data_IF_824726044984
#
_entry.id   IF_824726044984
#
_cell.length_a   1.000
_cell.length_b   1.000
_cell.length_c   1.000
_cell.angle_alpha   90.00
_cell.angle_beta   90.00
_cell.angle_gamma   90.00
#
_symmetry.space_group_name_H-M   'P 1'
#
loop_
_entity.id
_entity.type
_entity.pdbx_description
1 polymer ?
#
# COMPACT_ATOMS: atom_id res chain seq x y z
N UNK A 1 6.40 51.93 39.27
CA UNK A 1 6.06 51.46 38.29
C UNK A 1 6.51 50.02 38.11
N UNK A 2 4.92 49.34 38.61
CA UNK A 2 5.33 47.48 38.21
C UNK A 2 5.30 46.93 37.47
N UNK A 3 5.83 45.84 36.69
CA UNK A 3 5.38 45.04 36.00
C UNK A 3 3.96 44.58 35.41
N UNK A 4 3.42 44.46 34.63
CA UNK A 4 1.40 43.13 34.29
C UNK A 4 2.69 42.44 34.20
N UNK A 5 1.49 41.36 35.40
CA UNK A 5 1.38 39.86 34.81
C UNK A 5 0.48 39.55 33.52
N UNK A 6 1.20 39.48 32.51
CA UNK A 6 0.68 38.47 31.96
C UNK A 6 0.60 36.91 32.19
N UNK A 7 -1.06 36.68 32.43
CA UNK A 7 -1.26 35.19 33.07
C UNK A 7 -1.50 34.74 31.16
N UNK A 8 -1.01 33.86 31.40
CA UNK A 8 -1.16 32.94 29.55
C UNK A 8 -2.60 31.78 30.23
N UNK A 9 -3.75 32.75 29.48
CA UNK A 9 -4.97 31.56 29.92
C UNK A 9 -4.88 30.49 28.81
N UNK A 10 -4.63 28.99 29.59
CA UNK A 10 -4.73 28.00 29.14
C UNK A 10 -6.02 27.41 28.70
N UNK A 11 -6.62 27.65 27.73
CA UNK A 11 -7.84 27.16 27.66
C UNK A 11 -7.86 26.07 27.49
N UNK A 12 -7.95 25.04 28.20
CA UNK A 12 -8.69 24.20 28.20
C UNK A 12 -10.21 24.11 27.60
N UNK A 13 -10.45 23.53 26.04
CA UNK A 13 -10.98 22.87 25.00
C UNK A 13 -11.60 21.64 25.82
N UNK A 14 -13.01 22.50 26.23
CA UNK A 14 -14.05 21.10 27.09
C UNK A 14 -14.17 20.79 25.37
N UNK A 15 -14.05 19.71 25.00
CA UNK A 15 -14.51 18.57 23.75
C UNK A 15 -15.83 18.26 24.06
N UNK A 16 -16.80 19.21 23.14
CA UNK A 16 -18.07 19.05 22.90
C UNK A 16 -17.73 17.91 21.76
N UNK A 17 -18.09 16.99 22.04
CA UNK A 17 -18.08 15.46 21.15
C UNK A 17 -19.43 16.13 19.75
N UNK A 18 -18.53 16.36 18.61
CA UNK A 18 -19.23 16.31 17.23
C UNK A 18 -19.01 14.59 17.01
N UNK A 19 -20.28 14.40 17.01
CA UNK A 19 -20.32 13.04 16.11
C UNK A 19 -19.78 12.79 14.73
N UNK A 20 -18.95 11.87 14.23
CA UNK A 20 -18.06 11.58 13.21
C UNK A 20 -19.57 11.76 12.31
N UNK A 21 -19.75 13.18 11.58
CA UNK A 21 -19.86 13.63 10.05
C UNK A 21 -20.51 12.55 9.04
N UNK A 22 -20.72 11.48 8.80
CA UNK A 22 -21.48 10.26 7.49
C UNK A 22 -20.78 11.30 6.43
N UNK A 23 -19.72 11.38 5.77
CA UNK A 23 -19.51 11.87 4.76
C UNK A 23 -20.17 11.06 3.83
N UNK A 24 -20.94 11.84 2.62
CA UNK A 24 -21.81 10.44 2.06
C UNK A 24 -20.44 9.84 0.85
N UNK A 25 -21.09 8.48 0.48
CA UNK A 25 -19.83 7.55 -0.09
C UNK A 25 -20.01 8.18 -1.80
N UNK A 26 -19.13 8.29 -2.04
CA UNK A 26 -18.71 9.39 -3.46
C UNK A 26 -18.83 7.98 -4.31
N UNK A 27 -20.07 7.42 -4.71
CA UNK A 27 -20.05 6.22 -5.54
C UNK A 27 -20.08 6.83 -6.97
N UNK A 28 -18.71 7.18 -7.16
CA UNK A 28 -18.32 7.37 -8.50
C UNK A 28 -17.18 6.93 -9.28
N UNK A 29 -17.22 5.44 -9.26
CA UNK A 29 -16.40 4.57 -9.90
C UNK A 29 -17.09 4.20 -11.71
N UNK A 30 -16.78 4.89 -12.04
CA UNK A 30 -16.86 4.98 -13.88
C UNK A 30 -15.50 4.14 -14.43
N UNK A 31 -15.89 2.95 -14.41
CA UNK A 31 -15.55 2.05 -15.09
C UNK A 31 -15.17 0.31 -13.72
N UNK A 32 -14.99 -0.01 -13.65
CA UNK A 32 -15.31 -1.88 -13.51
C UNK A 32 -13.97 -2.14 -13.05
N UNK A 33 -13.02 -1.76 -12.66
CA UNK A 33 -11.66 -1.71 -12.59
C UNK A 33 -11.47 -2.01 -10.92
N UNK A 34 -11.65 -3.59 -10.34
CA UNK A 34 -11.15 -3.65 -9.07
C UNK A 34 -9.60 -2.83 -8.33
N UNK A 35 -9.58 -1.55 -7.45
CA UNK A 35 -8.70 -1.41 -6.75
C UNK A 35 -7.73 -2.46 -6.67
N UNK A 36 -6.18 -2.67 -6.49
CA UNK A 36 -5.21 -3.23 -5.88
C UNK A 36 -5.06 -3.03 -4.76
N UNK A 37 -5.58 -3.94 -4.09
CA UNK A 37 -6.24 -4.21 -2.28
C UNK A 37 -4.89 -5.44 -1.82
N UNK A 38 -4.45 -5.43 -1.09
CA UNK A 38 -3.58 -6.50 -0.58
C UNK A 38 -3.94 -7.77 -0.17
N UNK A 39 -5.10 -7.88 -0.78
CA UNK A 39 -5.65 -9.26 -0.78
C UNK A 39 -6.82 -9.69 -1.60
N UNK A 40 -7.38 -8.38 -2.25
CA UNK A 40 -8.48 -8.27 -3.44
C UNK A 40 -9.75 -8.73 -2.96
N UNK A 41 -10.03 -8.49 -1.44
CA UNK A 41 -11.47 -9.23 -0.99
C UNK A 41 -12.01 -8.16 -0.75
N UNK A 42 -11.79 -6.63 -0.72
CA UNK A 42 -12.80 -5.54 -0.51
C UNK A 42 -12.60 -5.38 0.93
N UNK A 43 -11.80 -5.81 1.74
CA UNK A 43 -11.82 -6.01 3.09
C UNK A 43 -10.88 -4.99 3.84
N UNK A 44 -11.46 -3.90 4.09
CA UNK A 44 -10.41 -2.69 5.03
C UNK A 44 -9.73 -3.10 6.34
N UNK A 45 -8.42 -3.98 7.07
CA UNK A 45 -8.38 -3.97 7.77
C UNK A 45 -7.16 -3.09 8.56
N UNK A 46 -7.52 -3.15 9.94
CA UNK A 46 -6.47 -2.35 10.86
C UNK A 46 -5.34 -3.30 11.17
N UNK A 47 -4.01 -2.45 11.15
CA UNK A 47 -2.93 -3.24 11.40
C UNK A 47 -2.09 -2.51 12.47
N UNK A 48 -1.50 -3.02 13.72
CA UNK A 48 -0.63 -2.23 14.37
C UNK A 48 0.74 -3.49 14.52
N UNK A 49 1.60 -2.57 14.94
CA UNK A 49 2.75 -3.27 14.61
C UNK A 49 4.06 -2.97 15.97
N UNK A 50 4.71 -3.65 16.60
CA UNK A 50 5.43 -2.98 17.66
C UNK A 50 6.98 -3.43 16.85
N UNK A 51 7.65 -2.42 16.86
CA UNK A 51 8.61 -2.89 16.86
C UNK A 51 9.91 -2.51 17.94
N UNK A 52 10.96 -3.60 18.16
CA UNK A 52 11.97 -3.12 19.49
C UNK A 52 12.91 -2.75 19.05
N UNK A 53 13.07 -1.30 19.74
CA UNK A 53 14.54 -0.56 18.93
C UNK A 53 15.36 -0.57 20.46
N UNK A 54 16.66 -0.93 19.82
CA UNK A 54 18.07 -0.42 21.15
C UNK A 54 18.60 0.79 20.95
N UNK A 55 19.73 1.42 21.56
CA UNK A 55 19.91 2.85 22.02
C UNK A 55 21.19 3.04 20.84
N UNK A 56 21.20 1.79 19.93
CA UNK A 56 22.09 2.18 18.42
C UNK A 56 21.41 2.41 17.34
N UNK A 57 20.10 1.66 17.65
CA UNK A 57 18.95 1.86 16.53
C UNK A 57 17.88 3.29 16.16
N UNK A 58 18.01 3.48 17.57
CA UNK A 58 16.99 4.88 17.59
C UNK A 58 17.11 6.75 16.95
N UNK A 59 18.40 6.75 16.87
CA UNK A 59 18.94 7.87 16.10
C UNK A 59 18.27 7.34 14.50
N UNK A 60 18.49 6.36 13.91
CA UNK A 60 17.99 6.12 12.32
C UNK A 60 16.87 5.96 12.94
N UNK A 61 15.65 5.26 13.19
CA UNK A 61 14.16 5.75 13.78
C UNK A 61 14.10 7.16 13.77
N UNK A 62 14.74 7.93 14.46
CA UNK A 62 14.34 9.25 14.16
C UNK A 62 14.48 9.89 13.25
N UNK A 63 15.56 9.78 12.34
CA UNK A 63 16.16 10.37 11.22
C UNK A 63 15.19 10.00 9.99
N UNK A 64 14.12 8.88 10.08
CA UNK A 64 13.10 8.44 9.40
C UNK A 64 12.04 9.31 9.61
N UNK A 65 11.41 9.06 10.87
CA UNK A 65 10.38 9.87 11.18
C UNK A 65 10.40 10.83 11.19
N UNK A 66 11.39 11.72 11.88
CA UNK A 66 11.25 13.22 11.77
C UNK A 66 11.67 13.82 10.07
N UNK A 67 11.95 12.88 9.02
CA UNK A 67 13.01 12.98 7.80
C UNK A 67 13.70 13.89 7.48
N UNK A 68 14.95 13.81 8.25
CA UNK A 68 16.06 14.70 9.00
C UNK A 68 16.98 13.65 7.76
N UNK A 69 17.14 12.73 6.83
CA UNK A 69 17.85 12.19 5.95
C UNK A 69 17.68 13.01 4.77
N UNK A 70 19.33 13.48 4.19
CA UNK A 70 19.08 13.88 3.06
C UNK A 70 18.32 12.76 1.48
N UNK A 71 18.52 12.00 1.47
CA UNK A 71 17.85 10.67 1.02
C UNK A 71 17.57 9.14 1.65
N UNK A 72 16.96 8.78 0.94
CA UNK A 72 16.10 7.62 1.84
C UNK A 72 16.02 6.29 0.51
N UNK A 73 16.29 5.41 0.60
CA UNK A 73 16.16 4.06 0.39
C UNK A 73 14.95 3.72 -0.21
N UNK A 74 13.88 4.52 0.89
CA UNK A 74 12.66 4.10 -0.22
C UNK A 74 12.45 5.33 -0.54
N UNK A 75 12.30 5.04 -2.65
CA UNK A 75 12.26 6.07 -3.49
C UNK A 75 10.51 6.35 -3.32
N UNK A 76 9.28 5.60 -2.50
CA UNK A 76 8.21 6.21 -2.42
C UNK A 76 8.11 7.56 -1.66
N UNK A 77 8.82 8.10 -1.01
CA UNK A 77 8.93 9.05 -0.47
C UNK A 77 8.98 10.25 -1.33
N UNK A 78 8.17 11.50 -1.21
CA UNK A 78 8.05 12.12 -1.94
C UNK A 78 8.49 13.63 -0.86
N UNK A 79 9.70 14.09 -0.88
CA UNK A 79 10.14 14.90 -0.26
C UNK A 79 9.35 16.62 0.05
N UNK A 80 8.74 16.63 -1.52
CA UNK A 80 7.90 18.30 -1.39
C UNK A 80 6.63 17.82 -0.43
N UNK A 81 6.20 16.65 -0.28
CA UNK A 81 4.77 16.30 0.37
C UNK A 81 5.33 16.00 2.20
N UNK A 82 7.04 16.13 2.63
CA UNK A 82 7.07 15.92 3.73
C UNK A 82 6.47 17.62 4.80
N UNK A 83 6.18 18.40 4.37
CA UNK A 83 5.23 18.95 5.20
C UNK A 83 4.05 19.13 5.45
N UNK A 84 3.19 17.95 4.70
CA UNK A 84 1.93 17.50 4.92
C UNK A 84 1.95 16.69 6.14
N UNK A 85 3.25 15.89 6.45
CA UNK A 85 3.40 14.85 7.90
C UNK A 85 2.86 15.40 9.07
N UNK A 86 1.81 14.89 9.77
CA UNK A 86 1.10 15.65 11.13
C UNK A 86 2.18 14.80 12.05
N UNK A 87 2.31 15.68 12.96
CA UNK A 87 2.87 15.88 14.49
C UNK A 87 1.61 15.59 15.45
N UNK A 88 1.60 14.70 15.64
CA UNK A 88 0.32 14.81 17.11
C UNK A 88 1.04 14.91 18.48
N UNK A 89 2.60 14.28 18.41
CA UNK A 89 3.17 14.68 19.17
C UNK A 89 4.56 15.17 18.97
N UNK A 90 5.34 16.41 18.83
CA UNK A 90 6.37 16.85 18.01
C UNK A 90 7.52 16.55 19.24
N UNK A 91 8.93 16.05 18.60
CA UNK A 91 9.90 15.66 20.23
C UNK A 91 10.15 16.94 20.32
N UNK A 92 10.85 17.30 21.36
CA UNK A 92 11.34 18.22 22.15
C UNK A 92 12.88 18.38 21.71
N UNK A 93 13.35 17.63 21.58
CA UNK A 93 15.08 17.23 21.70
C UNK A 93 14.99 15.81 20.70
N UNK A 94 16.00 15.80 20.69
CA UNK A 94 16.47 14.02 19.83
C UNK A 94 15.97 13.18 20.94
N UNK A 95 15.45 11.89 20.45
CA UNK A 95 15.00 11.01 20.91
C UNK A 95 15.92 10.07 22.41
N UNK A 96 17.33 9.81 22.33
CA UNK A 96 18.01 9.55 23.46
C UNK A 96 18.11 10.50 23.74
N UNK A 97 18.24 11.67 23.93
CA UNK A 97 18.26 12.72 24.79
C UNK A 97 16.96 13.35 25.59
N UNK A 98 15.97 13.07 25.20
CA UNK A 98 14.48 12.82 25.66
C UNK A 98 14.62 11.34 26.93
N UNK A 99 15.24 10.49 26.37
CA UNK A 99 15.14 9.37 27.16
C UNK A 99 16.25 9.51 28.45
N UNK A 100 17.36 10.09 28.47
CA UNK A 100 18.18 10.52 29.43
C UNK A 100 17.24 11.77 30.41
N UNK A 101 16.92 12.62 29.62
CA UNK A 101 16.43 13.53 30.54
C UNK A 101 14.98 13.08 31.48
N UNK A 102 14.69 12.16 30.94
CA UNK A 102 13.06 11.01 31.65
C UNK A 102 13.60 10.17 32.89
N UNK A 103 15.01 10.05 32.14
CA UNK A 103 15.67 8.65 33.02
C UNK A 103 16.47 9.83 34.58
N UNK A 104 16.86 10.91 34.42
CA UNK A 104 17.38 11.91 35.20
C UNK A 104 16.10 12.26 35.71
N UNK A 105 15.39 12.78 35.29
CA UNK A 105 13.81 13.27 36.40
C UNK A 105 13.66 12.32 37.27
N UNK A 106 14.03 10.80 36.90
CA UNK A 106 13.12 9.88 37.77
C UNK A 106 12.10 9.74 37.65
N UNK A 107 11.36 9.92 36.13
CA UNK A 107 10.00 9.39 35.57
C UNK A 107 9.69 7.79 35.19
N UNK A 108 11.54 7.51 34.86
CA UNK A 108 12.03 6.22 34.44
C UNK A 108 12.96 5.16 34.89
N UNK A 109 13.12 4.46 34.82
CA UNK A 109 14.24 3.45 35.65
C UNK A 109 14.74 2.47 35.01
N UNK A 110 16.34 2.46 34.77
CA UNK A 110 16.61 1.63 33.93
C UNK A 110 17.57 0.63 35.18
N UNK A 111 17.45 0.50 36.26
CA UNK A 111 18.25 -0.12 37.28
C UNK A 111 17.93 -1.71 36.69
N UNK A 112 18.97 -2.38 36.73
CA UNK A 112 19.12 -3.97 36.58
C UNK A 112 18.94 -4.39 35.31
N UNK A 113 18.35 -3.45 33.96
CA UNK A 113 18.58 -3.28 32.48
C UNK A 113 20.13 -4.09 32.01
N UNK A 114 20.61 -5.07 31.16
CA UNK A 114 21.97 -5.02 30.41
C UNK A 114 21.82 -4.04 29.33
N UNK A 115 23.20 -4.19 28.81
CA UNK A 115 23.50 -3.25 28.05
C UNK A 115 22.93 -2.98 26.32
N UNK A 116 22.77 -4.31 26.11
CA UNK A 116 21.92 -4.81 24.85
C UNK A 116 20.63 -4.56 25.16
N UNK A 117 19.99 -4.39 26.18
CA UNK A 117 18.32 -4.13 26.15
C UNK A 117 17.70 -3.03 25.42
N UNK A 118 16.95 -3.56 24.81
CA UNK A 118 15.29 -3.07 24.19
C UNK A 118 14.83 -1.96 25.07
N UNK A 119 15.66 -0.26 24.42
CA UNK A 119 14.43 0.77 25.94
C UNK A 119 13.70 1.67 24.97
N UNK A 120 13.50 1.31 23.50
CA UNK A 120 12.57 2.19 22.98
C UNK A 120 11.76 1.14 21.77
N UNK A 121 10.38 1.63 22.07
CA UNK A 121 9.19 0.69 20.87
C UNK A 121 9.01 1.80 19.86
N UNK A 122 8.59 1.02 18.58
CA UNK A 122 8.04 1.97 18.01
C UNK A 122 6.45 1.19 17.53
N UNK A 123 5.62 1.96 17.80
CA UNK A 123 4.43 1.02 17.28
C UNK A 123 3.88 1.87 15.93
N UNK A 124 3.98 1.24 15.00
CA UNK A 124 3.19 2.00 13.95
C UNK A 124 2.07 1.27 13.23
N UNK A 125 1.05 2.08 13.00
CA UNK A 125 -0.40 1.59 13.08
C UNK A 125 -0.86 2.14 11.19
N UNK A 126 -1.71 0.81 10.73
CA UNK A 126 -2.07 0.95 9.00
C UNK A 126 -2.73 0.62 8.87
N UNK A 127 -3.54 1.51 7.60
CA UNK A 127 -4.82 0.69 6.97
C UNK A 127 -4.54 0.63 5.54
N UNK A 128 -4.96 -0.37 4.77
CA UNK A 128 -4.79 -0.30 3.09
C UNK A 128 -4.79 1.28 2.62
N UNK A 129 -4.23 1.83 1.73
CA UNK A 129 -4.34 2.43 0.86
C UNK A 129 -5.64 3.15 0.78
N UNK A 130 -6.60 2.20 -0.23
CA UNK A 130 -8.14 2.22 -0.59
C UNK A 130 -8.48 2.36 0.73
N UNK A 131 -8.26 2.78 1.91
CA UNK A 131 -9.62 2.98 2.68
C UNK A 131 -9.96 4.56 2.77
N UNK A 132 -8.36 4.75 3.14
CA UNK A 132 -8.39 6.28 2.67
C UNK A 132 -8.82 6.93 1.81
N UNK A 133 -8.51 6.93 0.18
CA UNK A 133 -8.49 6.85 -0.85
C UNK A 133 -10.29 7.44 -0.82
N UNK A 134 -11.01 5.89 -0.41
CA UNK A 134 -12.39 5.91 -0.35
C UNK A 134 -13.01 7.08 0.61
N UNK A 135 -12.21 7.41 1.13
CA UNK A 135 -12.92 8.15 2.85
C UNK A 135 -12.60 9.78 2.46
N UNK A 136 -11.91 10.39 1.13
CA UNK A 136 -11.34 11.95 1.16
C UNK A 136 -10.26 11.55 1.55
N UNK A 137 -9.22 10.77 1.47
CA UNK A 137 -8.08 10.56 1.14
C UNK A 137 -6.96 11.49 2.89
N UNK A 138 -6.76 12.70 2.54
CA UNK A 138 -5.47 13.40 3.77
C UNK A 138 -6.56 13.65 4.78
N UNK A 139 -7.77 14.31 4.74
CA UNK A 139 -7.90 14.75 5.99
C UNK A 139 -9.00 13.70 6.69
N UNK A 140 -9.72 12.95 6.10
CA UNK A 140 -9.94 12.01 6.59
C UNK A 140 -8.71 10.77 7.42
N UNK A 141 -7.79 10.68 7.07
CA UNK A 141 -6.51 10.16 7.31
C UNK A 141 -6.03 10.58 8.45
N UNK A 142 -5.91 12.15 8.75
CA UNK A 142 -5.63 13.05 9.80
C UNK A 142 -6.72 12.58 11.04
N UNK A 143 -7.96 12.56 10.95
CA UNK A 143 -8.85 12.22 11.70
C UNK A 143 -8.91 10.95 12.57
N UNK A 144 -8.92 9.97 11.77
CA UNK A 144 -8.24 8.48 11.50
C UNK A 144 -6.79 8.68 12.51
N UNK A 145 -5.94 9.01 12.15
CA UNK A 145 -4.63 8.76 12.65
C UNK A 145 -4.47 9.94 14.25
N UNK A 146 -5.55 10.44 14.65
CA UNK A 146 -5.97 11.25 16.10
C UNK A 146 -6.84 10.16 16.67
N UNK A 147 -7.35 9.76 16.38
CA UNK A 147 -7.98 8.62 17.63
C UNK A 147 -7.12 6.98 17.60
N UNK A 148 -6.22 7.14 16.30
CA UNK A 148 -4.84 5.63 16.44
C UNK A 148 -4.41 6.30 17.43
N UNK A 149 -3.82 7.75 17.54
CA UNK A 149 -2.71 8.13 18.58
C UNK A 149 -3.01 8.45 20.34
N UNK A 150 -4.64 8.05 20.54
CA UNK A 150 -5.40 8.39 21.29
C UNK A 150 -5.59 6.79 22.18
N UNK A 151 -5.38 5.96 21.05
CA UNK A 151 -5.50 4.63 21.70
C UNK A 151 -3.81 4.05 21.90
N UNK A 152 -2.73 4.77 21.00
CA UNK A 152 -1.31 4.56 21.03
C UNK A 152 -1.14 5.06 23.05
N UNK A 153 -1.56 6.08 22.80
CA UNK A 153 -1.31 6.81 24.85
C UNK A 153 -2.26 5.60 25.65
N UNK A 154 -3.36 4.84 25.52
CA UNK A 154 -3.45 3.80 26.28
C UNK A 154 -2.56 2.61 26.39
N UNK A 155 -2.30 2.11 25.32
CA UNK A 155 -1.38 1.27 24.83
C UNK A 155 0.06 1.51 25.53
N UNK A 156 0.75 2.19 25.76
CA UNK A 156 1.81 2.83 25.88
C UNK A 156 2.08 3.16 27.58
N UNK A 157 0.34 3.60 28.10
CA UNK A 157 -0.06 3.68 29.46
C UNK A 157 0.81 4.91 29.91
N UNK A 158 0.17 6.15 29.19
CA UNK A 158 0.54 7.25 29.03
C UNK A 158 1.69 8.13 28.42
N UNK A 159 1.23 9.68 27.85
CA UNK A 159 1.67 9.79 26.91
C UNK A 159 3.23 10.79 27.33
N UNK A 160 3.59 10.83 28.78
CA UNK A 160 4.67 11.07 29.15
C UNK A 160 5.68 10.14 28.71
N UNK A 161 5.33 8.98 28.29
CA UNK A 161 6.08 7.83 27.37
C UNK A 161 6.11 7.50 26.32
N UNK A 162 5.94 8.46 25.65
CA UNK A 162 6.18 8.75 23.74
C UNK A 162 6.95 9.91 23.71
N UNK A 163 7.45 9.71 22.54
CA UNK A 163 8.97 10.91 22.22
C UNK A 163 8.72 11.32 21.10
N UNK A 164 7.88 10.77 20.05
CA UNK A 164 6.83 11.54 18.94
C UNK A 164 5.98 10.42 18.70
N UNK A 165 5.44 11.24 17.98
CA UNK A 165 4.18 10.63 17.12
C UNK A 165 3.93 11.63 15.57
N UNK A 166 4.04 11.26 14.58
CA UNK A 166 4.04 11.58 13.81
C UNK A 166 3.47 10.63 12.71
N UNK A 167 2.21 11.08 11.62
CA UNK A 167 1.37 10.43 10.67
C UNK A 167 2.32 10.87 9.21
N UNK A 168 2.93 9.98 8.97
CA UNK A 168 3.41 10.19 7.55
C UNK A 168 2.37 10.23 5.94
N UNK A 169 2.04 11.47 5.45
CA UNK A 169 1.50 11.68 4.39
C UNK A 169 2.19 12.15 3.06
N UNK A 170 3.85 11.41 3.09
CA UNK A 170 4.81 11.94 2.02
C UNK A 170 5.18 10.29 1.61
N UNK A 171 4.39 9.11 1.38
CA UNK A 171 4.70 8.04 0.41
C UNK A 171 3.92 7.41 -0.30
N UNK A 172 4.44 7.73 -1.50
CA UNK A 172 3.43 7.20 -2.42
C UNK A 172 3.45 5.84 -2.71
N UNK A 173 2.22 5.40 -3.01
CA UNK A 173 1.35 4.35 -3.36
C UNK A 173 1.79 4.29 -4.90
N UNK A 174 2.92 3.91 -5.61
CA UNK A 174 2.96 3.60 -7.02
C UNK A 174 2.15 2.34 -7.65
N UNK A 175 1.35 1.25 -7.07
CA UNK A 175 0.53 0.49 -7.43
C UNK A 175 -0.89 1.21 -8.26
N UNK A 176 -0.89 1.95 -6.50
CA UNK A 176 -2.42 2.39 -6.90
C UNK A 176 -2.35 4.08 -8.17
N UNK A 177 -1.30 4.57 -7.79
CA UNK A 177 -1.42 5.89 -8.03
C UNK A 177 -1.39 5.54 -9.97
N UNK A 178 -0.71 4.65 -10.26
CA UNK A 178 -0.77 3.58 -12.05
C UNK A 178 -2.01 3.44 -11.96
N UNK A 179 -2.82 2.38 -11.21
CA UNK A 179 -3.88 1.95 -11.59
C UNK A 179 -5.07 3.10 -11.83
N UNK A 180 -5.13 3.76 -11.05
CA UNK A 180 -5.66 5.47 -10.57
C UNK A 180 -5.32 6.42 -11.70
N UNK A 181 -4.60 6.41 -12.45
CA UNK A 181 -3.85 7.53 -13.39
C UNK A 181 -3.72 8.60 -12.44
N UNK A 182 -3.79 8.65 -11.02
CA UNK A 182 -3.53 9.89 -10.04
C UNK A 182 -2.64 9.75 -8.78
N UNK A 183 -2.11 10.46 -8.32
CA UNK A 183 -1.20 9.82 -7.06
C UNK A 183 -2.09 10.27 -5.79
N UNK A 184 -1.67 8.80 -5.35
CA UNK A 184 -1.93 8.16 -4.21
C UNK A 184 -1.06 7.97 -3.19
N UNK A 185 -1.26 8.01 -1.89
CA UNK A 185 -0.50 8.36 -0.45
C UNK A 185 -1.08 7.28 0.23
N UNK A 186 -0.12 6.57 0.60
CA UNK A 186 -0.15 5.54 1.88
C UNK A 186 0.07 6.49 3.17
N UNK A 187 -1.10 6.37 4.19
CA UNK A 187 -0.85 7.22 5.08
C UNK A 187 -0.47 6.10 6.25
N UNK A 188 0.35 6.30 7.12
CA UNK A 188 0.53 5.37 8.52
C UNK A 188 1.39 6.41 9.57
N UNK A 189 0.89 5.72 10.74
CA UNK A 189 1.38 6.57 12.12
C UNK A 189 2.23 5.48 13.08
N UNK A 190 3.72 6.66 12.89
CA UNK A 190 4.70 6.07 13.75
C UNK A 190 4.25 6.48 15.22
N UNK A 191 4.52 5.76 16.18
CA UNK A 191 4.41 5.90 17.63
C UNK A 191 6.10 6.12 18.26
N UNK A 192 7.06 6.60 18.51
CA UNK A 192 7.91 6.29 19.72
C UNK A 192 8.05 5.98 20.64
N UNK A 193 8.25 5.41 21.42
CA UNK A 193 7.80 5.15 22.86
C UNK A 193 8.90 4.71 23.94
N UNK A 194 8.80 4.47 25.05
CA UNK A 194 9.66 4.16 26.26
C UNK A 194 8.46 2.84 27.10
N UNK A 195 9.28 1.55 26.56
CA UNK A 195 8.08 0.73 27.54
C UNK A 195 8.26 0.27 28.79
N UNK A 196 7.36 1.20 29.52
CA UNK A 196 7.49 0.85 30.97
C UNK A 196 6.61 0.21 31.50
N UNK A 197 6.68 -0.61 33.03
CA UNK A 197 5.60 -1.21 33.55
C UNK A 197 6.31 -0.49 34.79
N UNK A 198 5.24 -0.80 35.87
CA UNK A 198 4.90 -0.34 37.21
C UNK A 198 5.62 -1.39 37.84
N UNK A 199 6.86 -1.15 38.91
CA UNK A 199 7.61 -2.13 39.47
C UNK A 199 7.64 -2.03 41.01
N UNK A 200 7.48 -2.73 41.95
CA UNK A 200 7.48 -2.34 43.22
C UNK A 200 9.22 -3.09 43.52
N UNK A 201 9.65 -2.36 44.51
CA UNK A 201 10.77 -2.58 45.18
C UNK A 201 10.81 -2.96 46.90
N UNK A 202 10.63 -4.16 47.24
CA UNK A 202 11.01 -4.45 48.38
C UNK A 202 11.73 -4.69 49.37
N UNK A 203 12.09 -3.87 50.45
CA UNK A 203 12.66 -4.47 51.54
C UNK A 203 13.10 -5.88 51.36
N UNK A 204 14.49 -6.31 51.41
CA UNK A 204 14.93 -7.56 51.00
C UNK A 204 15.35 -7.89 52.54
N UNK A 205 15.78 -9.15 52.92
CA UNK A 205 16.89 -9.74 53.69
C UNK A 205 17.26 -8.78 54.57
N UNK A 206 18.29 -8.38 53.90
CA UNK A 206 19.06 -7.37 54.08
C UNK A 206 19.35 -6.10 54.94
N UNK A 207 17.88 -5.83 54.79
CA UNK A 207 17.55 -4.82 55.35
C UNK A 207 17.70 -4.92 57.13
N UNK A 208 18.04 -3.91 57.24
CA UNK A 208 18.57 -3.59 59.57
C UNK A 208 17.22 -4.21 60.19
N UNK A 209 15.95 -3.51 59.56
CA UNK A 209 14.97 -3.42 60.29
C UNK A 209 14.60 -4.67 59.68
N UNK A 210 14.17 -5.86 60.43
CA UNK A 210 13.18 -7.02 60.03
C UNK A 210 11.67 -6.59 59.66
N UNK A 211 11.47 -5.90 60.28
CA UNK A 211 10.04 -5.52 60.11
C UNK A 211 8.90 -4.65 58.67
N UNK A 212 10.28 -4.55 58.35
CA UNK A 212 10.21 -3.88 56.70
C UNK A 212 10.67 -5.14 55.88
N UNK A 213 11.14 -5.92 55.88
CA UNK A 213 10.94 -7.29 55.44
C UNK A 213 9.76 -8.13 54.58
N UNK A 214 10.09 -7.52 52.99
CA UNK A 214 8.93 -7.76 52.45
C UNK A 214 7.68 -7.04 52.00
N UNK A 215 7.90 -5.68 52.45
CA UNK A 215 7.09 -4.31 52.66
C UNK A 215 7.51 -3.63 51.31
N UNK A 216 6.42 -2.87 51.03
CA UNK A 216 7.09 -1.91 49.56
C UNK A 216 8.33 -0.86 49.96
N UNK A 217 9.29 -0.85 49.55
CA UNK A 217 10.13 0.50 49.58
C UNK A 217 9.62 1.84 48.75
N UNK A 218 10.10 1.47 47.60
CA UNK A 218 9.80 2.40 46.61
C UNK A 218 8.82 1.74 45.34
N UNK A 219 8.09 2.13 44.43
CA UNK A 219 7.54 1.85 42.97
C UNK A 219 8.50 2.63 42.12
N UNK A 220 9.01 2.51 41.33
CA UNK A 220 9.59 2.64 39.53
C UNK A 220 9.02 2.54 38.52
N UNK A 221 8.69 3.34 37.77
CA UNK A 221 8.54 2.79 36.39
C UNK A 221 10.08 2.47 35.53
N UNK A 222 9.91 0.98 35.61
CA UNK A 222 10.98 0.31 35.07
C UNK A 222 10.51 -0.12 33.60
N UNK A 223 11.66 0.86 32.78
CA UNK A 223 11.91 0.12 31.25
C UNK A 223 12.53 -1.38 31.34
N UNK A 224 11.47 -1.56 30.90
CA UNK A 224 11.45 -3.56 30.01
C UNK A 224 10.13 -4.03 29.07
N UNK A 225 11.14 -3.67 28.16
CA UNK A 225 10.02 -4.42 26.54
C UNK A 225 9.26 -5.44 26.80
N UNK A 226 10.34 -6.61 27.56
CA UNK A 226 9.78 -7.82 27.71
C UNK A 226 8.51 -8.48 28.43
N UNK A 227 8.78 -6.91 29.87
CA UNK A 227 7.89 -7.40 30.75
C UNK A 227 6.54 -6.36 30.13
N UNK A 228 6.63 -5.38 29.39
CA UNK A 228 5.68 -4.86 28.51
C UNK A 228 4.47 -5.23 27.55
N UNK A 229 5.47 -5.96 26.65
CA UNK A 229 5.23 -6.62 26.06
C UNK A 229 5.05 -8.45 26.18
N UNK A 230 4.63 -8.67 27.20
CA UNK A 230 4.51 -10.26 27.71
C UNK A 230 3.36 -10.57 27.45
N UNK A 231 3.34 -11.88 26.92
CA UNK A 231 2.19 -13.00 26.83
C UNK A 231 1.25 -12.87 27.69
N UNK A 232 0.04 -13.01 27.43
CA UNK A 232 -1.24 -12.77 28.59
C UNK A 232 -1.70 -14.02 28.35
N UNK A 233 -2.11 -14.87 29.60
CA UNK A 233 -3.05 -16.01 29.57
C UNK A 233 -4.43 -15.60 29.07
N UNK A 234 -4.93 -16.67 28.32
CA UNK A 234 -6.40 -16.74 27.96
C UNK A 234 -7.09 -17.31 28.89
N UNK A 235 -8.06 -16.19 29.73
CA UNK A 235 -9.36 -16.37 30.91
C UNK A 235 -10.46 -17.03 30.04
N UNK A 236 -10.86 -18.13 30.65
CA UNK A 236 -11.82 -18.72 30.41
C UNK A 236 -13.24 -17.98 30.79
N UNK A 237 -14.02 -17.65 30.03
CA UNK A 237 -15.04 -16.65 30.49
C UNK A 237 -16.13 -16.05 31.01
N UNK A 238 -16.33 -17.69 31.33
CA UNK A 238 -17.29 -18.11 32.63
C UNK A 238 -16.74 -18.27 34.24
N UNK A 239 -15.62 -18.98 34.31
CA UNK A 239 -14.89 -18.61 35.63
C UNK A 239 -13.81 -17.79 35.96
N UNK A 240 -13.17 -16.95 34.70
CA UNK A 240 -12.39 -16.49 34.99
C UNK A 240 -10.24 -16.64 35.14
N UNK A 241 -10.62 -17.83 35.12
CA UNK A 241 -9.43 -18.68 35.12
C UNK A 241 -8.78 -18.59 34.23
N UNK A 242 -7.44 -19.12 34.42
CA UNK A 242 -6.38 -19.57 33.08
C UNK A 242 -6.83 -20.71 32.01
N UNK A 243 -7.14 -20.80 30.90
CA UNK A 243 -7.23 -21.92 30.05
C UNK A 243 -5.95 -22.56 29.93
N UNK A 244 -5.78 -23.57 30.04
CA UNK A 244 -4.97 -24.84 30.41
C UNK A 244 -4.95 -25.64 28.97
N UNK A 245 -3.92 -25.74 28.55
CA UNK A 245 -3.07 -27.16 27.46
C UNK A 245 -3.57 -28.21 28.11
N UNK A 246 -3.59 -29.60 27.03
CA UNK A 246 -3.54 -30.62 28.09
C UNK A 246 -2.36 -30.53 28.64
N UNK A 247 -1.48 -30.69 28.96
CA UNK A 247 -0.38 -30.49 29.79
C UNK A 247 -0.59 -29.68 31.33
N UNK A 248 -1.30 -29.17 31.30
CA UNK A 248 -1.38 -28.03 32.57
C UNK A 248 -1.13 -26.47 32.34
N UNK A 249 -0.01 -26.26 30.84
CA UNK A 249 0.17 -25.01 31.28
C UNK A 249 -1.35 -24.32 31.02
N UNK A 250 -0.63 -22.90 31.16
CA UNK A 250 -1.47 -21.98 30.53
C UNK A 250 -1.38 -20.97 29.03
N UNK A 251 -2.23 -21.47 28.40
CA UNK A 251 -2.58 -20.67 26.88
C UNK A 251 -2.36 -19.47 27.11
N UNK A 252 -1.32 -19.16 26.00
CA UNK A 252 -1.19 -17.63 26.14
C UNK A 252 -1.29 -16.81 24.76
N UNK A 253 -2.24 -15.80 25.03
CA UNK A 253 -2.40 -14.75 23.43
C UNK A 253 -1.13 -14.09 23.30
N UNK A 254 -0.75 -14.03 22.51
CA UNK A 254 0.37 -13.40 22.47
C UNK A 254 0.64 -11.63 22.34
N UNK A 255 1.13 -11.16 22.46
CA UNK A 255 1.12 -9.62 22.87
C UNK A 255 1.25 -8.88 21.50
N UNK A 256 1.55 -9.18 20.38
CA UNK A 256 0.71 -8.61 19.04
C UNK A 256 -0.43 -8.73 18.78
N UNK A 257 -1.04 -9.85 19.05
CA UNK A 257 -2.36 -10.03 19.22
C UNK A 257 -3.42 -9.02 19.73
N UNK A 258 -2.44 -9.31 21.01
CA UNK A 258 -3.21 -7.89 22.13
C UNK A 258 -3.28 -6.71 21.50
N UNK A 259 -2.40 -6.58 20.67
CA UNK A 259 -1.96 -5.08 20.47
C UNK A 259 -2.76 -4.42 19.12
N UNK A 260 -3.42 -5.92 18.39
CA UNK A 260 -4.17 -5.85 17.13
C UNK A 260 -5.89 -5.72 17.78
N UNK A 261 -5.90 -6.33 19.10
CA UNK A 261 -7.50 -6.05 19.73
C UNK A 261 -7.25 -5.06 20.25
N UNK A 262 -6.63 -4.25 20.64
CA UNK A 262 -6.36 -3.06 21.82
C UNK A 262 -6.69 -1.90 20.32
N UNK A 263 -5.82 -1.74 19.58
CA UNK A 263 -6.25 -0.54 18.60
C UNK A 263 -7.54 -0.83 17.75
N UNK A 264 -7.93 -2.38 17.56
CA UNK A 264 -8.98 -2.69 16.65
C UNK A 264 -10.00 -2.20 17.30
N UNK A 265 -10.38 -2.40 18.48
CA UNK A 265 -11.33 -2.18 19.35
C UNK A 265 -11.49 -0.71 20.13
N UNK A 266 -10.38 -0.01 20.04
CA UNK A 266 -10.54 1.49 20.62
C UNK A 266 -10.86 2.01 19.07
N UNK A 267 -10.95 1.66 17.90
CA UNK A 267 -10.96 2.36 16.72
C UNK A 267 -12.50 2.39 15.76
N UNK A 268 -12.90 1.26 16.45
CA UNK A 268 -14.32 0.45 16.33
C UNK A 268 -15.39 1.52 17.46
N UNK A 269 -14.78 1.97 19.23
CA UNK A 269 -15.13 2.38 19.74
C UNK A 269 -15.37 3.99 19.64
N UNK A 270 -14.24 4.77 18.77
CA UNK A 270 -14.05 5.72 17.77
C UNK A 270 -15.30 5.96 16.79
N UNK A 271 -16.43 5.21 16.28
CA UNK A 271 -16.90 4.90 15.35
C UNK A 271 -16.76 4.68 13.91
N UNK A 272 -15.58 3.97 13.78
CA UNK A 272 -14.70 3.58 12.41
C UNK A 272 -15.11 1.80 12.44
N UNK A 273 -16.42 1.60 12.01
CA UNK A 273 -17.37 0.22 12.05
C UNK A 273 -16.81 0.21 10.44
N UNK A 274 -16.11 0.61 9.49
CA UNK A 274 -15.92 0.08 8.33
C UNK A 274 -14.68 -0.76 8.17
N UNK A 275 -14.07 -1.13 9.15
CA UNK A 275 -12.52 -1.71 9.27
C UNK A 275 -13.02 -2.54 10.26
N UNK A 276 -12.00 -3.56 9.65
CA UNK A 276 -11.69 -4.96 10.28
C UNK A 276 -11.11 -5.36 10.97
N UNK A 277 -10.30 -5.82 12.11
CA UNK A 277 -9.42 -6.83 12.66
C UNK A 277 -8.56 -7.35 11.73
N UNK A 278 -7.32 -7.46 11.54
CA UNK A 278 -6.19 -8.13 11.17
C UNK A 278 -6.82 -9.73 11.48
N UNK A 279 -6.22 -10.41 10.52
CA UNK A 279 -7.01 -11.77 10.96
C UNK A 279 -6.24 -12.51 12.44
N UNK A 280 -7.20 -13.37 12.93
CA UNK A 280 -6.14 -13.68 14.15
C UNK A 280 -5.87 -15.22 14.01
N UNK A 281 -4.34 -15.45 14.34
CA UNK A 281 -3.49 -17.04 13.93
C UNK A 281 -3.24 -17.18 12.17
N UNK A 282 -3.08 -15.75 11.59
CA UNK A 282 -2.71 -15.81 10.27
C UNK A 282 -0.91 -15.93 10.19
N UNK A 283 -0.40 -16.89 9.73
CA UNK A 283 1.15 -17.71 9.60
C UNK A 283 1.59 -16.97 8.37
N UNK A 284 1.17 -16.19 8.33
CA UNK A 284 2.30 -15.28 6.72
C UNK A 284 2.49 -14.19 7.75
N UNK A 285 4.35 -14.53 7.58
CA UNK A 285 5.19 -13.72 7.98
C UNK A 285 5.09 -12.19 7.11
N UNK A 286 5.49 -11.42 8.40
CA UNK A 286 5.21 -10.17 8.00
C UNK A 286 6.75 -9.60 7.36
N UNK A 287 6.52 -9.82 5.95
CA UNK A 287 7.36 -9.09 5.48
C UNK A 287 7.92 -8.10 5.47
N UNK A 288 9.24 -7.60 6.07
CA UNK A 288 9.60 -6.30 6.12
C UNK A 288 9.48 -5.98 4.74
N UNK A 289 8.55 -4.44 5.24
CA UNK A 289 8.58 -3.06 3.86
C UNK A 289 9.45 -3.32 2.34
N UNK A 290 10.46 -3.42 2.67
CA UNK A 290 11.66 -4.05 1.41
C UNK A 290 10.90 -5.50 0.65
N UNK A 291 10.99 -6.44 1.72
CA UNK A 291 10.46 -7.43 0.94
C UNK A 291 9.03 -7.71 0.16
N UNK A 292 8.05 -7.01 0.80
CA UNK A 292 6.71 -7.14 0.48
C UNK A 292 6.75 -5.88 -1.05
N UNK A 293 8.29 -4.88 -1.11
CA UNK A 293 8.13 -4.38 -2.06
C UNK A 293 9.36 -4.72 -3.34
N UNK A 294 10.13 -5.73 -2.64
CA UNK A 294 10.39 -6.37 -3.57
C UNK A 294 9.71 -7.27 -4.24
N UNK A 295 9.19 -7.92 -3.98
CA UNK A 295 7.95 -9.08 -4.23
C UNK A 295 6.95 -8.20 -5.30
N UNK A 296 6.73 -7.43 -5.15
CA UNK A 296 5.35 -6.64 -5.91
C UNK A 296 6.44 -6.18 -7.01
N UNK A 297 7.21 -5.31 -7.05
CA UNK A 297 7.91 -5.08 -8.39
C UNK A 297 8.67 -6.08 -9.19
N UNK A 298 8.58 -7.45 -8.49
CA UNK A 298 9.03 -8.72 -9.37
C UNK A 298 7.92 -9.19 -10.57
N UNK A 299 6.40 -8.89 -9.41
CA UNK A 299 5.69 -9.25 -9.74
C UNK A 299 5.34 -8.46 -10.95
N UNK A 300 5.43 -7.42 -11.13
CA UNK A 300 5.21 -6.56 -11.70
C UNK A 300 5.84 -6.52 -12.87
N UNK A 301 7.29 -6.76 -12.75
CA UNK A 301 7.93 -6.58 -13.55
C UNK A 301 7.85 -8.56 -14.59
N UNK A 302 6.96 -9.09 -13.67
CA UNK A 302 6.64 -10.18 -14.64
C UNK A 302 5.28 -10.33 -15.93
N UNK A 303 4.40 -9.26 -15.05
CA UNK A 303 3.24 -8.80 -15.94
C UNK A 303 3.99 -8.17 -16.84
N UNK A 304 4.31 -6.75 -17.02
CA UNK A 304 5.20 -6.49 -18.21
C UNK A 304 5.76 -7.13 -19.06
N UNK A 305 6.59 -8.12 -18.75
CA UNK A 305 7.33 -9.02 -19.95
C UNK A 305 6.54 -9.77 -20.10
N UNK A 306 5.51 -10.42 -19.79
CA UNK A 306 4.16 -11.15 -20.29
C UNK A 306 3.57 -10.36 -21.48
N UNK A 307 3.48 -8.89 -21.35
CA UNK A 307 2.29 -8.28 -21.94
C UNK A 307 3.12 -7.64 -23.11
N UNK A 308 4.52 -7.51 -22.28
CA UNK A 308 5.54 -7.23 -24.03
C UNK A 308 5.65 -8.26 -25.16
N UNK A 309 6.09 -9.75 -24.68
CA UNK A 309 6.47 -10.95 -25.46
C UNK A 309 4.88 -10.80 -26.11
N UNK A 310 3.22 -10.34 -25.70
CA UNK A 310 2.23 -10.66 -26.32
C UNK A 310 2.18 -9.79 -27.20
N UNK A 311 2.79 -8.62 -26.98
CA UNK A 311 2.80 -7.44 -28.59
C UNK A 311 3.72 -7.59 -29.20
N UNK A 312 4.84 -8.15 -29.04
CA UNK A 312 5.64 -8.68 -29.79
C UNK A 312 5.04 -10.04 -30.73
N UNK A 313 4.53 -10.93 -29.97
CA UNK A 313 3.83 -11.63 -31.03
C UNK A 313 2.45 -11.14 -32.00
N UNK A 314 1.60 -9.97 -31.69
CA UNK A 314 0.70 -9.66 -32.44
C UNK A 314 1.64 -8.24 -33.43
N UNK A 315 2.33 -8.00 -33.06
CA UNK A 315 3.03 -7.50 -34.07
C UNK A 315 3.98 -8.47 -35.23
N UNK A 316 4.26 -9.07 -35.18
CA UNK A 316 5.00 -10.18 -36.05
C UNK A 316 3.77 -10.92 -36.98
N UNK A 317 2.61 -11.32 -36.19
CA UNK A 317 1.47 -11.50 -36.77
C UNK A 317 1.22 -10.42 -38.01
N UNK A 318 0.82 -9.24 -37.70
CA UNK A 318 0.62 -8.17 -38.44
C UNK A 318 1.79 -7.63 -39.60
N UNK A 319 2.86 -7.76 -39.66
CA UNK A 319 4.00 -7.92 -40.09
C UNK A 319 4.09 -8.57 -41.39
N UNK A 320 3.54 -10.19 -40.69
CA UNK A 320 3.32 -11.51 -41.66
C UNK A 320 2.45 -11.32 -42.76
N UNK A 321 0.79 -10.54 -42.34
CA UNK A 321 -0.22 -10.49 -42.88
C UNK A 321 0.03 -9.53 -43.95
N UNK A 322 0.87 -7.99 -43.20
CA UNK A 322 1.32 -7.23 -44.20
C UNK A 322 2.46 -7.15 -45.58
N UNK A 323 3.31 -8.47 -45.13
CA UNK A 323 4.27 -8.92 -46.25
C UNK A 323 3.20 -9.51 -47.34
N UNK A 324 2.28 -10.85 -46.99
CA UNK A 324 1.52 -11.34 -47.65
C UNK A 324 0.86 -10.69 -48.72
N UNK A 325 -0.23 -9.45 -48.07
CA UNK A 325 -1.13 -8.28 -48.44
C UNK A 325 -0.07 -7.97 -49.79
N UNK A 326 1.40 -7.59 -49.43
CA UNK A 326 2.36 -6.47 -50.31
C UNK A 326 2.68 -7.36 -51.62
N UNK A 327 3.11 -9.04 -51.32
CA UNK A 327 3.36 -10.01 -52.08
C UNK A 327 2.02 -10.02 -53.11
N UNK A 328 0.63 -10.12 -52.71
CA UNK A 328 -0.34 -10.58 -53.70
C UNK A 328 -0.63 -9.09 -54.00
N UNK A 329 -0.50 -7.83 -53.76
CA UNK A 329 -0.12 -6.40 -54.35
C UNK A 329 0.74 -6.55 -55.79
N UNK A 330 1.75 -6.89 -55.42
CA UNK A 330 2.80 -7.13 -56.47
C UNK A 330 2.49 -7.96 -57.39
N UNK A 331 1.76 -9.09 -57.54
CA UNK A 331 1.84 -10.02 -58.29
C UNK A 331 0.40 -9.42 -59.00
N UNK A 332 -0.72 -8.89 -58.72
CA UNK A 332 -1.23 -8.31 -58.90
C UNK A 332 -1.22 -7.20 -60.03
N UNK A 333 -0.33 -6.44 -59.57
CA UNK A 333 0.80 -5.59 -60.60
C UNK A 333 1.57 -5.75 -61.72
N UNK A 334 2.10 -6.91 -61.51
CA UNK A 334 2.48 -7.87 -62.69
C UNK A 334 1.48 -8.55 -64.12
N UNK A 335 0.36 -8.43 -63.38
CA UNK A 335 -0.39 -9.09 -64.31
C UNK A 335 -0.99 -8.01 -64.86
N UNK A 336 -1.31 -6.53 -64.31
CA UNK A 336 -1.84 -5.81 -64.70
C UNK A 336 -1.22 -4.95 -65.81
N UNK A 337 0.75 -5.13 -65.60
CA UNK A 337 1.12 -4.76 -66.37
C UNK A 337 1.59 -5.64 -67.66
N UNK A 338 1.36 -7.21 -67.46
CA UNK A 338 1.37 -8.40 -68.75
C UNK A 338 -0.03 -7.51 -70.15
N UNK A 339 -1.30 -7.16 -69.06
CA UNK A 339 -2.02 -6.99 -70.09
C UNK A 339 -2.27 -5.12 -70.62
N UNK A 340 -1.71 -4.56 -70.05
CA UNK A 340 -1.68 -3.31 -70.55
C UNK A 340 -0.98 -2.66 -71.74
N UNK A 341 -0.21 -3.70 -72.47
CA UNK A 341 -0.18 -3.15 -74.29
C UNK A 341 -1.08 -4.07 -74.78
N UNK A 342 -1.72 -4.98 -74.31
CA UNK A 342 -3.03 -5.22 -75.07
C UNK A 342 -3.84 -4.40 -74.74
N UNK A 343 -3.85 -3.77 -73.91
CA UNK A 343 -5.33 -2.86 -73.74
C UNK A 343 -5.04 -1.38 -74.64
N UNK A 344 -3.57 -1.14 -74.81
CA UNK A 344 -3.07 -0.10 -75.78
C UNK A 344 -3.19 -0.30 -76.68
N UNK A 345 -2.90 -1.81 -77.15
CA UNK A 345 -2.98 -2.20 -78.61
C UNK A 345 -4.72 -2.01 -78.99
N UNK A 346 -5.61 -2.45 -78.11
CA UNK A 346 -7.27 -2.26 -78.21
C UNK A 346 -7.60 -0.64 -78.35
N UNK A 347 -6.99 -0.42 -77.65
CA UNK A 347 -7.54 1.53 -77.41
C UNK A 347 -6.86 2.06 -78.99
N UNK A 348 -5.79 1.93 -79.85
CA UNK A 348 -5.41 2.09 -80.78
C UNK A 348 -6.48 1.79 -82.41
N UNK A 349 -6.79 0.37 -81.95
CA UNK A 349 -7.76 -0.30 -83.00
C UNK A 349 -9.00 0.55 -82.77
N UNK A 350 -9.54 0.96 -81.38
CA UNK A 350 -10.69 1.70 -80.98
C UNK A 350 -10.95 3.04 -81.73
N UNK A 351 -9.37 3.76 -81.82
CA UNK A 351 -9.28 5.01 -82.60
C UNK A 351 -9.19 5.25 -83.94
N UNK A 352 -8.46 3.85 -84.21
CA UNK A 352 -8.48 3.81 -85.76
C UNK A 352 -9.35 3.70 -86.28
N UNK A 353 -10.35 3.09 -85.67
CA UNK A 353 -11.69 2.52 -86.12
C UNK A 353 -12.65 3.97 -86.03
N UNK A 354 -12.69 4.35 -85.28
CA UNK A 354 -13.30 5.95 -84.89
C UNK A 354 -13.12 7.02 -86.27
N UNK A 355 -11.69 7.00 -86.66
CA UNK A 355 -11.37 8.12 -87.87
C UNK A 355 -11.52 7.61 -89.18
N UNK A 356 -11.83 6.22 -89.41
CA UNK A 356 -12.28 5.65 -90.66
C UNK A 356 -12.86 4.75 -90.43
N UNK A 357 -14.51 4.81 -90.09
CA UNK A 357 -15.53 4.13 -90.08
C UNK A 357 -15.65 2.60 -91.82
N UNK A 358 -15.04 3.22 -92.53
CA UNK A 358 -15.63 1.99 -93.97
C UNK A 358 -14.13 0.99 -94.01
N UNK A 359 -12.70 1.02 -92.85
CA UNK A 359 -11.54 0.59 -93.59
C UNK A 359 -12.04 -0.87 -92.94
N UNK A 360 -12.35 -1.73 -93.63
CA UNK A 360 -12.11 -3.13 -93.70
C UNK A 360 -11.32 -3.97 -93.13
N UNK A 361 -11.23 -4.89 -92.02
CA UNK A 361 -10.66 -5.93 -91.33
C UNK A 361 -9.47 -6.27 -92.21
N UNK A 362 -8.15 -6.35 -92.40
CA UNK A 362 -7.53 -7.25 -93.70
C UNK A 362 -8.25 -8.61 -93.07
N UNK A 363 -8.44 -9.37 -94.20
CA UNK A 363 -8.92 -10.74 -94.25
C UNK A 363 -7.89 -11.27 -93.87
N UNK A 364 -8.03 -12.49 -92.65
CA UNK A 364 -7.21 -13.56 -91.89
C UNK A 364 -6.75 -14.21 -92.70
N UNK A 365 -5.76 -14.51 -92.73
CA UNK A 365 -4.51 -15.27 -93.68
C UNK A 365 -5.97 -16.58 -92.67
N UNK A 366 -6.54 -17.60 -93.97
CA UNK A 366 -7.08 -18.82 -93.66
C UNK A 366 -5.99 -19.80 -92.51
N UNK A 367 -6.48 -20.16 -91.25
CA UNK A 367 -5.74 -21.40 -90.51
C UNK A 367 -6.61 -21.82 -89.53
N UNK A 368 -7.72 -23.06 -89.64
CA UNK A 368 -8.49 -23.37 -89.11
C UNK A 368 -7.98 -23.66 -87.72
N UNK A 369 -8.00 -22.67 -86.59
CA UNK A 369 -8.32 -23.26 -85.33
C UNK A 369 -9.82 -22.91 -84.98
N UNK A 370 -10.26 -24.28 -84.97
CA UNK A 370 -11.89 -24.53 -84.14
C UNK A 370 -11.47 -24.28 -82.37
N UNK A 371 -11.71 -22.93 -81.75
CA UNK A 371 -11.80 -23.65 -80.59
C UNK A 371 -13.48 -23.41 -80.15
N UNK A 372 -14.28 -24.91 -79.32
CA UNK A 372 -15.37 -24.49 -79.37
C UNK A 372 -15.70 -23.96 -78.38
N UNK A 373 -16.63 -22.84 -78.53
CA UNK A 373 -17.30 -22.15 -77.44
C UNK A 373 -18.32 -22.82 -76.09
N UNK A 374 -17.56 -23.83 -75.34
CA UNK A 374 -18.80 -24.08 -74.41
C UNK A 374 -19.42 -22.81 -73.05
N UNK A 375 -19.87 -22.71 -73.08
CA UNK A 375 -20.68 -21.54 -71.87
C UNK A 375 -20.96 -22.31 -71.03
N UNK A 376 -20.04 -22.42 -69.72
CA UNK A 376 -20.38 -22.53 -68.35
C UNK A 376 -21.42 -22.49 -68.16
N UNK A 377 -22.24 -22.99 -67.89
CA UNK A 377 -23.87 -23.28 -66.78
C UNK A 377 -23.85 -22.52 -65.37
N UNK A 378 -24.55 -21.91 -65.38
CA UNK A 378 -25.24 -20.92 -63.73
C UNK A 378 -24.38 -21.78 -62.58
N UNK A 379 -23.51 -20.82 -61.69
CA UNK A 379 -23.27 -21.37 -60.26
C UNK A 379 -24.67 -21.46 -59.56
N UNK A 380 -24.38 -22.61 -58.51
CA UNK A 380 -25.23 -22.68 -57.72
C UNK A 380 -25.27 -21.77 -56.71
N UNK A 381 -26.77 -21.80 -56.09
CA UNK A 381 -27.02 -21.02 -55.35
C UNK A 381 -26.78 -20.78 -53.74
N UNK A 382 -26.24 -19.42 -53.08
CA UNK A 382 -25.77 -19.53 -52.22
C UNK A 382 -27.10 -19.68 -51.07
N UNK A 383 -27.47 -19.99 -49.82
CA UNK A 383 -28.28 -20.33 -48.68
C UNK A 383 -28.27 -19.67 -48.26
N UNK A 384 -28.98 -17.86 -47.56
CA UNK A 384 -28.90 -16.86 -46.72
C UNK A 384 -29.12 -17.96 -45.22
N UNK A 385 -28.79 -17.71 -44.06
CA UNK A 385 -29.16 -17.45 -42.94
C UNK A 385 -27.73 -16.62 -42.13
#
# INVERSE_FOLDING_TARGET
LQPQDESIIVGYYTSAEVPPRKLPVLHNLKSGGKLPMARGDGIHRTNARNMRLTAAKIGNAQQHNEREKESYVNQDIVPERTHLNVHFKKPTAGYAEMFEQLKKDGIISTRGLKEDAFLYGELIFDVNTAYFHNHGGYDFAKQFYTEAYKAAIKIVGGEQYILSAVMHADERNRAMSEALGEDVYHYHLHVVYIPVVEKEIRWTKRCKDKSLVGKVKETIMQVSMSKKWASKPILDETTGEPLRTAKGKPVLRKSYSVLQDDFFEHMRSAGYDDVERGERGSSEEHLTVTQFKTEREQERLAQLQEGSALAQVEADKKNKEAASAEKKAAQARAKLDDVAPLLKGMEKLAADFSDDPERTLPESPSGACSIPWRMPCSPPGFPWV
#
